data_IF_235752035448
#
_entry.id   IF_235752035448
#
_cell.length_a   1.000
_cell.length_b   1.000
_cell.length_c   1.000
_cell.angle_alpha   90.00
_cell.angle_beta   90.00
_cell.angle_gamma   90.00
#
_symmetry.space_group_name_H-M   'P 1'
#
loop_
_entity.id
_entity.type
_entity.pdbx_description
1 polymer ?
#
# COMPACT_ATOMS: atom_id res chain seq x y z
N UNK A 1 -4.18 -10.67 9.42
CA UNK A 1 -2.94 -10.60 9.29
C UNK A 1 -3.18 -8.44 9.54
N UNK A 2 -2.14 -7.63 9.82
CA UNK A 2 -2.07 -6.24 9.16
C UNK A 2 -0.54 -6.36 8.36
N UNK A 3 -0.55 -5.67 7.70
CA UNK A 3 1.14 -5.12 7.00
C UNK A 3 0.85 -3.68 7.37
N UNK A 4 2.56 -3.49 7.53
CA UNK A 4 2.79 -2.01 7.16
C UNK A 4 4.01 -1.96 5.81
N UNK A 5 3.61 -1.14 5.12
CA UNK A 5 4.64 -0.59 4.15
C UNK A 5 5.48 0.63 4.41
N UNK A 6 6.80 0.79 4.29
CA UNK A 6 7.37 1.75 4.49
C UNK A 6 8.56 2.35 3.64
N UNK A 7 8.71 3.36 3.02
CA UNK A 7 9.23 3.50 2.13
C UNK A 7 11.24 4.07 3.17
N UNK A 8 10.99 3.93 3.76
CA UNK A 8 12.09 3.61 5.05
C UNK A 8 12.03 3.13 6.14
N UNK A 9 12.98 2.81 6.64
CA UNK A 9 13.38 2.48 7.87
C UNK A 9 12.45 3.51 9.17
N UNK A 10 11.72 2.32 10.01
CA UNK A 10 11.51 2.80 11.42
C UNK A 10 11.77 2.35 12.56
N UNK A 11 12.25 3.46 14.02
CA UNK A 11 12.42 2.72 14.93
C UNK A 11 11.07 2.57 15.62
N UNK A 12 10.22 1.27 15.29
CA UNK A 12 8.89 1.30 15.79
C UNK A 12 9.33 -0.52 16.53
N UNK A 13 8.45 -0.24 17.81
CA UNK A 13 8.21 -1.77 18.67
C UNK A 13 7.06 -2.30 17.86
N UNK A 14 7.58 -3.55 17.58
CA UNK A 14 5.98 -4.50 16.60
C UNK A 14 5.91 -5.89 17.38
N UNK A 15 4.84 -6.25 18.40
CA UNK A 15 4.95 -6.89 19.25
C UNK A 15 4.09 -8.39 18.80
N UNK A 16 5.02 -9.03 19.23
CA UNK A 16 5.46 -10.64 18.42
C UNK A 16 3.41 -11.32 18.41
N UNK A 17 2.85 -10.65 19.65
CA UNK A 17 1.92 -10.74 19.55
C UNK A 17 0.19 -10.65 18.51
N UNK A 18 0.89 -10.35 17.24
CA UNK A 18 0.18 -9.42 16.30
C UNK A 18 0.56 -9.80 14.84
N UNK A 19 -0.30 -10.44 14.34
CA UNK A 19 0.47 -11.05 12.75
C UNK A 19 0.49 -9.68 12.10
N UNK A 20 1.57 -9.21 12.48
CA UNK A 20 1.45 -8.11 11.37
C UNK A 20 3.02 -8.08 11.01
N UNK A 21 2.77 -8.17 9.73
CA UNK A 21 4.18 -7.92 8.78
C UNK A 21 4.65 -6.48 8.41
N UNK A 22 6.13 -6.13 8.40
CA UNK A 22 6.51 -5.05 8.27
C UNK A 22 7.34 -5.28 6.93
N UNK A 23 7.53 -4.36 6.13
CA UNK A 23 8.48 -4.05 5.07
C UNK A 23 9.06 -2.54 5.00
N UNK A 24 10.40 -2.68 5.09
CA UNK A 24 11.13 -1.51 4.67
C UNK A 24 11.14 -1.33 3.12
N UNK A 25 10.62 -0.65 2.68
CA UNK A 25 10.74 -1.13 1.23
C UNK A 25 12.04 -0.42 0.84
N UNK A 26 12.60 0.55 1.61
CA UNK A 26 14.24 0.72 0.91
C UNK A 26 15.29 -0.24 1.04
N UNK A 27 15.18 -0.85 1.55
CA UNK A 27 16.13 -1.61 1.58
C UNK A 27 15.75 -3.14 1.18
N UNK A 28 14.99 -2.85 0.14
CA UNK A 28 14.39 -3.88 -0.90
C UNK A 28 14.93 -3.91 -2.30
N UNK A 29 15.16 -4.96 -3.02
CA UNK A 29 15.32 -4.64 -4.48
C UNK A 29 13.79 -4.63 -5.49
N UNK A 30 13.14 -3.96 -5.54
CA UNK A 30 12.11 -4.29 -6.19
C UNK A 30 12.09 -2.76 -7.67
N UNK A 31 11.83 -3.95 -8.61
CA UNK A 31 12.10 -3.44 -10.40
C UNK A 31 10.69 -2.81 -10.97
N UNK A 32 10.74 -2.10 -11.39
CA UNK A 32 9.58 -1.21 -11.92
C UNK A 32 8.69 -2.33 -13.29
N UNK A 33 7.17 -2.34 -12.72
CA UNK A 33 6.68 -2.69 -13.56
C UNK A 33 6.76 -2.73 -15.01
N UNK A 34 7.22 -3.54 -15.89
CA UNK A 34 7.06 -3.20 -17.11
C UNK A 34 6.14 -3.59 -18.28
N UNK A 35 5.01 -3.85 -17.71
CA UNK A 35 3.72 -3.93 -18.44
C UNK A 35 3.43 -5.12 -19.04
N UNK A 36 4.28 -6.07 -19.40
CA UNK A 36 4.04 -7.21 -20.07
C UNK A 36 2.97 -8.05 -19.95
N UNK A 37 2.37 -7.94 -18.73
CA UNK A 37 1.01 -9.10 -18.63
C UNK A 37 1.19 -10.13 -18.19
N UNK A 38 2.22 -10.61 -17.93
CA UNK A 38 2.29 -12.19 -17.31
C UNK A 38 1.74 -12.29 -16.37
N UNK A 39 1.48 -11.55 -15.38
CA UNK A 39 0.68 -12.23 -14.21
C UNK A 39 -0.42 -12.30 -14.32
N UNK A 40 -0.96 -11.71 -15.25
CA UNK A 40 -2.21 -11.82 -15.65
C UNK A 40 -2.57 -13.64 -16.54
N UNK A 41 -1.87 -13.65 -17.86
CA UNK A 41 -1.60 -14.43 -19.13
C UNK A 41 -1.50 -15.86 -19.01
N UNK A 42 0.56 -15.67 -18.27
CA UNK A 42 1.37 -16.80 -18.09
C UNK A 42 1.17 -17.57 -16.93
N UNK A 43 1.81 -16.26 -15.60
CA UNK A 43 1.63 -16.95 -14.37
C UNK A 43 0.54 -16.06 -13.79
N UNK A 44 -1.19 -16.76 -13.80
CA UNK A 44 -2.14 -15.84 -12.93
C UNK A 44 -1.87 -15.68 -11.57
N UNK A 45 -1.55 -14.37 -10.97
CA UNK A 45 -1.44 -13.85 -9.91
C UNK A 45 -0.21 -14.39 -9.14
N UNK A 46 0.88 -14.43 -10.20
CA UNK A 46 2.36 -14.10 -9.90
C UNK A 46 3.42 -13.27 -10.83
N UNK A 47 3.94 -12.54 -10.51
CA UNK A 47 4.47 -11.28 -11.39
C UNK A 47 6.05 -12.85 -11.70
N UNK A 48 6.15 -12.46 -12.88
CA UNK A 48 7.32 -13.07 -13.96
C UNK A 48 8.65 -12.85 -13.01
N UNK A 49 8.32 -11.35 -12.81
CA UNK A 49 10.29 -11.04 -12.27
C UNK A 49 10.18 -11.40 -10.76
N UNK A 50 11.42 -11.94 -10.49
CA UNK A 50 11.66 -12.58 -9.09
C UNK A 50 12.45 -11.63 -8.39
N UNK A 51 12.46 -10.75 -8.26
CA UNK A 51 12.19 -10.09 -7.05
C UNK A 51 11.32 -9.75 -5.27
N UNK A 52 12.02 -9.04 -4.58
CA UNK A 52 11.38 -8.69 -3.41
C UNK A 52 9.52 -8.57 -3.48
N UNK A 53 9.08 -7.82 -4.75
CA UNK A 53 7.59 -7.95 -4.47
C UNK A 53 6.96 -8.55 -4.45
N UNK A 54 7.73 -10.14 -4.72
CA UNK A 54 6.74 -11.26 -4.74
C UNK A 54 6.64 -11.84 -3.74
N UNK A 55 7.23 -11.10 -2.58
CA UNK A 55 6.96 -11.34 -0.70
C UNK A 55 5.86 -10.65 -0.15
N UNK A 56 5.64 -9.14 -1.18
CA UNK A 56 4.94 -8.28 -0.25
C UNK A 56 3.41 -8.09 -1.11
N UNK A 57 3.08 -8.47 -2.48
CA UNK A 57 1.86 -8.02 -3.11
C UNK A 57 0.89 -9.23 -2.38
N UNK A 58 1.01 -10.16 -1.98
CA UNK A 58 0.34 -11.45 -1.35
C UNK A 58 -0.18 -10.88 -0.01
N UNK A 59 1.11 -10.11 0.43
CA UNK A 59 0.30 -10.05 1.59
C UNK A 59 -0.33 -8.39 1.94
N UNK A 60 -0.44 -7.42 0.29
CA UNK A 60 -1.07 -6.72 0.26
C UNK A 60 -2.56 -7.67 0.06
N UNK A 61 -2.66 -8.54 -0.45
CA UNK A 61 -3.85 -9.09 -0.81
C UNK A 61 -4.81 -9.55 0.59
N UNK A 62 -3.72 -10.58 1.40
CA UNK A 62 -4.39 -10.76 2.56
C UNK A 62 -4.60 -10.22 4.04
N UNK A 63 -3.99 -8.62 3.57
CA UNK A 63 -3.99 -8.40 4.81
C UNK A 63 -5.70 -7.72 5.09
N UNK A 64 -6.19 -7.51 6.61
CA UNK A 64 -7.23 -7.08 6.72
C UNK A 64 -7.06 -5.43 7.18
N UNK A 65 -5.96 -4.71 7.54
CA UNK A 65 -5.10 -3.79 7.79
C UNK A 65 -4.31 -3.68 7.37
N UNK A 66 -4.50 -2.63 6.96
CA UNK A 66 -2.69 -2.12 6.60
C UNK A 66 -2.14 -0.80 6.48
N UNK A 67 -1.05 -0.14 6.86
CA UNK A 67 -0.11 1.11 6.69
C UNK A 67 0.46 1.41 5.97
N UNK A 68 0.52 2.01 5.25
CA UNK A 68 1.13 2.50 4.36
C UNK A 68 2.26 4.30 4.71
N UNK A 69 3.61 4.19 4.51
CA UNK A 69 3.71 5.70 5.47
C UNK A 69 4.97 5.51 4.07
N UNK A 70 4.52 7.04 3.66
CA UNK A 70 5.77 7.93 2.36
C UNK A 70 5.82 9.04 2.36
N UNK A 71 6.85 9.24 1.84
CA UNK A 71 6.77 10.51 2.00
C UNK A 71 6.00 11.29 0.26
N UNK A 72 5.08 11.98 0.54
CA UNK A 72 4.65 12.92 -0.61
C UNK A 72 5.08 13.91 -1.72
N UNK A 73 5.26 13.45 -2.88
CA UNK A 73 6.06 14.26 -3.92
C UNK A 73 5.18 14.34 -5.19
N UNK A 74 4.59 15.75 -5.10
CA UNK A 74 4.00 16.23 -6.66
C UNK A 74 2.71 15.40 -6.20
N UNK A 75 1.80 15.41 -5.41
CA UNK A 75 0.75 15.12 -5.18
C UNK A 75 0.41 13.68 -4.65
N UNK A 76 1.72 12.78 -5.04
CA UNK A 76 1.73 11.14 -5.14
C UNK A 76 2.77 10.57 -4.25
N UNK A 77 2.88 9.07 -4.07
CA UNK A 77 3.63 8.58 -3.63
C UNK A 77 4.40 8.42 -4.20
N UNK A 78 6.13 9.14 -3.39
CA UNK A 78 7.28 9.21 -3.67
C UNK A 78 7.37 7.60 -4.14
N UNK A 79 8.58 7.10 -5.42
CA UNK A 79 9.14 6.59 -6.28
C UNK A 79 9.06 4.74 -5.27
N UNK A 80 9.83 5.00 -4.33
CA UNK A 80 9.88 3.68 -3.56
C UNK A 80 8.54 2.89 -3.18
N UNK A 81 7.39 3.54 -3.09
CA UNK A 81 6.21 3.12 -2.74
C UNK A 81 5.00 3.23 -3.90
N UNK A 82 5.79 4.20 -4.48
CA UNK A 82 4.88 3.76 -5.79
C UNK A 82 4.66 2.40 -6.75
N UNK A 83 6.39 2.25 -6.52
CA UNK A 83 6.93 1.27 -7.30
C UNK A 83 6.29 -0.30 -6.91
N UNK A 84 6.29 -0.09 -5.84
CA UNK A 84 5.52 -1.36 -4.97
C UNK A 84 4.20 -1.67 -5.05
N UNK A 85 3.44 -0.57 -5.20
CA UNK A 85 1.89 -0.83 -5.18
C UNK A 85 1.70 -0.91 -6.84
N UNK A 86 2.49 -0.36 -8.01
CA UNK A 86 2.82 -0.38 -9.37
C UNK A 86 2.77 -2.35 -9.53
N UNK A 87 3.58 -2.87 -8.84
CA UNK A 87 3.86 -4.23 -8.39
C UNK A 87 2.72 -5.09 -8.09
N UNK A 88 2.55 -4.20 -7.39
CA UNK A 88 1.19 -5.07 -6.75
C UNK A 88 -0.01 -5.77 -8.04
N UNK A 89 -0.10 -5.38 -9.47
CA UNK A 89 -1.30 -5.88 -10.44
C UNK A 89 -1.34 -6.75 -10.14
N UNK A 90 -0.50 -8.17 -9.90
CA UNK A 90 -1.06 -9.74 -9.21
C UNK A 90 -2.02 -9.69 -8.73
N UNK A 91 -2.34 -9.22 -7.65
CA UNK A 91 -3.63 -9.08 -6.97
C UNK A 91 -5.32 -8.87 -7.68
N UNK A 92 -4.87 -8.33 -8.88
CA UNK A 92 -6.15 -7.97 -9.86
C UNK A 92 -6.13 -8.91 -10.82
N UNK A 93 -7.59 -9.11 -11.86
CA UNK A 93 -7.31 -9.97 -13.00
C UNK A 93 -7.12 -9.40 -14.01
N UNK A 94 -7.29 -9.67 -15.02
CA UNK A 94 -7.70 -8.91 -16.44
C UNK A 94 -9.20 -8.75 -16.91
N UNK A 95 -9.73 -9.59 -16.24
CA UNK A 95 -11.16 -8.78 -16.41
C UNK A 95 -11.19 -7.44 -15.47
N UNK A 96 -12.47 -7.13 -16.30
CA UNK A 96 -13.23 -5.53 -15.68
C UNK A 96 -14.65 -5.82 -14.78
N UNK A 97 -14.68 -4.40 -14.60
CA UNK A 97 -16.25 -4.91 -13.85
C UNK A 97 -16.74 -3.42 -13.36
N UNK A 98 -17.96 -2.80 -13.15
CA UNK A 98 -18.75 -1.88 -13.05
C UNK A 98 -18.49 -1.92 -11.53
N UNK A 99 -17.72 -0.64 -10.49
CA UNK A 99 -18.23 -0.51 -8.96
C UNK A 99 -18.13 0.63 -8.90
N UNK A 100 -19.12 0.85 -8.20
CA UNK A 100 -19.82 2.73 -7.82
C UNK A 100 -19.65 3.62 -8.75
N UNK A 101 -19.90 2.66 -10.34
CA UNK A 101 -20.12 3.59 -11.43
C UNK A 101 -18.51 3.55 -12.07
N UNK A 102 -17.54 3.31 -11.93
CA UNK A 102 -16.48 3.19 -12.31
C UNK A 102 -16.23 1.97 -12.93
N UNK A 103 -15.18 1.87 -14.03
CA UNK A 103 -14.28 0.56 -14.58
C UNK A 103 -13.43 0.01 -14.02
N UNK A 104 -13.22 -1.12 -13.05
CA UNK A 104 -12.38 -1.58 -12.05
C UNK A 104 -11.94 -2.99 -12.51
N UNK A 105 -10.49 -3.18 -12.50
CA UNK A 105 -10.29 -4.56 -12.53
C UNK A 105 -11.23 -5.67 -11.50
N UNK A 106 -11.16 -6.94 -11.35
CA UNK A 106 -11.85 -8.20 -10.54
C UNK A 106 -10.93 -8.17 -9.69
N UNK A 107 -10.91 -8.31 -8.75
CA UNK A 107 -10.10 -8.43 -7.36
C UNK A 107 -9.99 -9.97 -7.98
N UNK A 108 -8.42 -10.47 -7.32
CA UNK A 108 -8.06 -12.10 -6.53
C UNK A 108 -7.98 -12.40 -5.66
N UNK A 109 -8.96 -12.98 -5.03
CA UNK A 109 -9.25 -12.97 -3.50
C UNK A 109 -8.57 -12.21 -2.74
N UNK A 110 -8.65 -11.00 -2.86
CA UNK A 110 -8.25 -9.53 -1.70
C UNK A 110 -8.96 -9.38 -1.02
N UNK A 111 -9.08 -9.51 0.40
CA UNK A 111 -9.69 -9.42 1.45
C UNK A 111 -9.85 -8.08 1.86
N UNK A 112 -10.87 -7.53 1.78
CA UNK A 112 -11.41 -5.78 2.26
C UNK A 112 -10.37 -5.50 3.49
N UNK A 113 -10.36 -4.39 3.38
CA UNK A 113 -8.96 -4.05 4.58
C UNK A 113 -9.66 -2.68 4.67
N UNK A 114 -9.47 -1.98 6.41
CA UNK A 114 -9.10 -0.35 6.81
C UNK A 114 -7.35 -0.10 6.63
N UNK A 115 -7.44 1.02 5.99
CA UNK A 115 -6.28 1.41 5.27
C UNK A 115 -5.94 2.68 6.06
N UNK A 116 -4.81 3.40 6.99
CA UNK A 116 -4.25 4.13 7.26
C UNK A 116 -3.01 4.51 6.43
N UNK A 117 -3.34 5.75 5.86
CA UNK A 117 -2.03 6.14 5.00
C UNK A 117 -1.41 7.46 5.81
N UNK A 118 0.15 7.30 6.12
CA UNK A 118 0.77 8.57 6.54
C UNK A 118 1.83 9.16 5.53
N UNK A 119 1.30 10.37 4.95
CA UNK A 119 2.17 10.95 3.99
C UNK A 119 3.07 12.26 4.69
N UNK A 120 4.12 12.07 4.65
CA UNK A 120 5.13 13.00 5.04
C UNK A 120 5.46 13.85 3.95
N UNK A 121 6.41 15.13 4.44
CA UNK A 121 7.48 16.08 3.58
C UNK A 121 6.63 17.34 3.63
N UNK A 122 7.73 18.38 3.02
CA UNK A 122 6.60 19.62 2.94
C UNK A 122 5.65 19.72 2.03
N UNK A 123 4.29 19.91 2.56
CA UNK A 123 3.40 19.04 1.30
C UNK A 123 2.25 20.34 2.00
N UNK A 124 2.23 20.91 0.77
CA UNK A 124 1.11 22.05 0.89
C UNK A 124 -0.27 21.76 0.35
N UNK A 125 -1.00 22.71 0.45
CA UNK A 125 -2.84 22.39 0.51
C UNK A 125 -3.22 21.88 -0.76
N UNK A 126 -2.77 22.17 -2.48
CA UNK A 126 -2.48 21.57 -3.28
C UNK A 126 -2.00 20.23 -3.43
N UNK A 127 -1.63 19.80 -3.24
CA UNK A 127 -0.57 18.44 -2.84
C UNK A 127 -1.29 17.30 -2.02
N UNK A 128 -1.92 18.16 -1.12
CA UNK A 128 -2.24 17.49 -0.35
C UNK A 128 -4.13 17.09 -1.27
N UNK A 129 -4.67 17.86 -1.74
CA UNK A 129 -5.61 17.61 -2.39
C UNK A 129 -5.81 16.66 -3.67
N UNK A 130 -4.49 16.95 -4.21
CA UNK A 130 -4.51 15.52 -5.11
C UNK A 130 -3.65 14.43 -4.91
N UNK A 131 -3.58 14.37 -3.76
CA UNK A 131 -3.36 12.82 -2.90
C UNK A 131 -5.01 12.51 -2.44
N UNK A 132 -5.38 13.40 -2.01
CA UNK A 132 -6.70 12.52 -1.63
C UNK A 132 -7.81 11.93 -2.69
N UNK A 133 -7.42 12.82 -3.79
CA UNK A 133 -8.25 12.15 -4.62
C UNK A 133 -7.50 10.78 -5.29
N UNK A 134 -6.03 10.84 -5.48
CA UNK A 134 -5.45 9.71 -5.91
C UNK A 134 -6.02 8.72 -4.56
N UNK A 135 -5.68 8.69 -3.36
CA UNK A 135 -6.30 7.91 -2.44
C UNK A 135 -7.69 7.61 -2.49
N UNK A 136 -8.80 7.93 -3.21
CA UNK A 136 -9.73 7.92 -2.87
C UNK A 136 -9.92 6.70 -4.27
N UNK A 137 -8.98 6.63 -5.46
CA UNK A 137 -9.22 5.76 -6.65
C UNK A 137 -8.32 4.33 -5.86
N UNK A 138 -7.39 4.76 -5.44
CA UNK A 138 -6.55 3.62 -4.73
C UNK A 138 -7.87 2.35 -4.13
N UNK A 139 -8.10 3.30 -3.07
CA UNK A 139 -9.44 2.45 -2.20
C UNK A 139 -10.22 1.63 -2.50
N UNK A 140 -10.90 2.05 -3.91
CA UNK A 140 -11.41 1.44 -5.25
C UNK A 140 -10.77 -0.09 -5.86
N UNK A 141 -9.74 0.16 -5.79
CA UNK A 141 -8.69 -0.76 -6.56
C UNK A 141 -8.21 -1.91 -5.72
N UNK A 142 -7.62 -1.36 -4.12
CA UNK A 142 -7.14 -1.84 -3.05
C UNK A 142 -8.12 -2.72 -2.31
N UNK A 143 -9.26 -2.55 -2.34
CA UNK A 143 -10.36 -2.83 -1.61
C UNK A 143 -10.45 -2.59 -0.60
N UNK A 144 -10.12 -1.36 -0.18
CA UNK A 144 -10.37 -0.81 1.11
C UNK A 144 -12.18 -0.70 1.22
N UNK A 145 -12.49 -1.24 2.35
CA UNK A 145 -13.73 -0.52 3.52
C UNK A 145 -13.57 0.91 4.18
N UNK A 146 -12.52 1.25 4.59
CA UNK A 146 -12.37 2.60 5.11
C UNK A 146 -11.03 2.77 4.86
N UNK A 147 -10.77 4.40 4.86
CA UNK A 147 -9.14 4.50 4.62
C UNK A 147 -9.22 6.00 5.60
N UNK A 148 -8.04 6.48 6.12
CA UNK A 148 -7.83 7.21 6.62
C UNK A 148 -6.37 8.31 6.34
N UNK A 149 -5.80 9.33 5.71
CA UNK A 149 -5.21 10.27 5.40
C UNK A 149 -4.61 10.92 6.54
N UNK A 150 -2.98 10.97 6.79
CA UNK A 150 -2.31 11.43 7.99
C UNK A 150 -1.15 12.22 7.12
N UNK A 151 -1.65 13.78 6.71
CA UNK A 151 -0.40 14.85 6.73
C UNK A 151 0.57 15.07 7.90
N UNK A 152 1.82 14.74 7.87
CA UNK A 152 2.69 15.04 8.79
C UNK A 152 4.62 15.17 8.48
N UNK A 153 4.87 15.58 9.06
CA UNK A 153 6.50 16.09 8.76
C UNK A 153 7.14 14.42 8.92
N UNK A 154 8.49 14.44 8.28
CA UNK A 154 9.37 13.32 8.82
C UNK A 154 9.64 12.98 10.44
N UNK A 155 9.54 14.05 11.07
CA UNK A 155 9.87 13.74 12.67
C UNK A 155 9.15 13.25 13.18
N UNK A 156 8.25 13.32 13.05
CA UNK A 156 6.68 12.53 14.15
C UNK A 156 6.01 11.42 13.28
N UNK A 157 6.91 10.70 11.86
CA UNK A 157 6.44 9.85 11.43
C UNK A 157 6.63 8.39 12.79
N UNK A 158 7.47 7.57 13.50
CA UNK A 158 7.64 7.05 14.59
C UNK A 158 6.86 7.53 15.47
N UNK A 159 6.11 8.91 15.68
CA UNK A 159 4.97 9.06 17.00
C UNK A 159 3.54 8.34 16.14
N UNK A 160 3.54 8.68 15.41
CA UNK A 160 2.52 8.56 14.40
C UNK A 160 2.27 6.75 14.26
N UNK A 161 2.87 6.59 13.67
CA UNK A 161 2.95 4.75 13.61
C UNK A 161 3.15 3.87 14.65
N UNK A 162 3.54 4.65 15.79
CA UNK A 162 3.11 3.74 17.08
C UNK A 162 1.63 4.21 17.57
N UNK A 163 1.36 5.36 17.44
CA UNK A 163 -0.04 5.34 17.33
C UNK A 163 -1.41 4.53 16.98
N UNK A 164 -0.67 4.28 15.55
CA UNK A 164 -1.25 3.33 15.02
C UNK A 164 -1.39 1.73 15.19
N UNK A 165 -0.25 1.23 15.58
CA UNK A 165 -0.17 0.01 16.26
C UNK A 165 -0.33 -0.13 17.84
N UNK A 166 -0.21 1.17 18.63
CA UNK A 166 -1.51 0.74 19.71
C UNK A 166 -3.20 0.82 19.89
N UNK A 167 -3.24 1.15 18.31
CA UNK A 167 -5.00 1.33 18.46
C UNK A 167 -4.90 -0.50 17.48
N UNK A 168 -4.00 -0.98 16.88
CA UNK A 168 -4.45 -2.25 16.87
C UNK A 168 -3.95 -3.37 17.43
N UNK A 169 -3.52 -2.96 18.22
CA UNK A 169 -3.07 -3.84 19.48
C UNK A 169 -4.55 -3.90 20.57
N UNK A 170 -5.30 -3.15 20.57
CA UNK A 170 -6.75 -2.80 20.98
C UNK A 170 -7.87 -3.70 20.49
N UNK A 171 -7.66 -4.02 19.45
CA UNK A 171 -8.83 -4.78 18.15
C UNK A 171 -8.12 -6.03 18.04
#
# INVERSE_FOLDING_TARGET
>A
MKLILSDRPLNIHISDRNEIRYFDLSALKIANCTGCFGCWTKTPGKCVMRDDATLIYPCIAKSNAVLYISRLKYGGYDTIMKTMLERAIPVQQAFIRIHRGETHHVQRAVTPKKATIIAYGDIDDEEQSIFRELIARNACNMSFESYEIIFTTESMLEVMATKILEKWEKY
#
